data_IF_392670909413
#
_entry.id   IF_392670909413
#
_cell.length_a   1.000
_cell.length_b   1.000
_cell.length_c   1.000
_cell.angle_alpha   90.00
_cell.angle_beta   90.00
_cell.angle_gamma   90.00
#
_symmetry.space_group_name_H-M   'P 1'
#
loop_
_entity.id
_entity.type
_entity.pdbx_description
1 polymer ?
#
# COMPACT_ATOMS: atom_id res chain seq x y z
N UNK A 1 7.45 -0.98 -21.77
CA UNK A 1 8.59 -0.82 -21.25
C UNK A 1 9.22 -1.56 -20.40
N UNK A 2 10.73 -2.37 -21.08
CA UNK A 2 11.10 -2.99 -19.79
C UNK A 2 11.49 -2.65 -18.51
N UNK A 3 11.39 -2.74 -17.55
CA UNK A 3 11.43 -2.38 -16.10
C UNK A 3 13.39 -2.76 -16.27
N UNK A 4 13.90 -1.75 -16.21
CA UNK A 4 15.59 -1.90 -16.13
C UNK A 4 15.82 -2.16 -14.95
N UNK A 5 16.26 -2.98 -14.61
CA UNK A 5 16.98 -3.83 -13.48
C UNK A 5 17.68 -3.20 -13.09
N UNK A 6 17.74 -1.47 -12.47
CA UNK A 6 19.00 -1.09 -11.86
C UNK A 6 18.97 -1.73 -10.40
N UNK A 7 19.60 -2.16 -9.89
CA UNK A 7 20.19 -2.21 -8.39
C UNK A 7 19.94 -1.06 -7.42
N UNK A 8 19.38 0.29 -7.96
CA UNK A 8 19.33 1.08 -6.85
C UNK A 8 18.92 0.60 -5.92
N UNK A 9 19.46 -0.59 -4.62
CA UNK A 9 18.92 -0.94 -3.70
C UNK A 9 18.45 0.44 -2.91
N UNK A 10 16.93 0.28 -2.59
CA UNK A 10 16.79 1.61 -1.44
C UNK A 10 17.33 1.42 -0.33
N UNK A 11 18.04 2.64 -0.44
CA UNK A 11 19.34 2.55 0.82
C UNK A 11 18.43 2.32 2.55
N UNK A 12 18.28 1.15 3.04
CA UNK A 12 17.96 0.53 4.39
C UNK A 12 18.61 0.73 5.13
N UNK A 13 17.91 0.98 6.07
CA UNK A 13 19.21 1.44 7.46
C UNK A 13 19.18 0.09 8.07
N UNK A 14 19.57 -0.17 8.88
CA UNK A 14 20.44 -1.08 10.05
C UNK A 14 18.95 -1.97 10.17
N UNK A 15 18.11 -1.71 10.64
CA UNK A 15 16.65 -2.43 11.04
C UNK A 15 15.80 -3.05 10.14
N UNK A 16 15.65 -1.94 9.40
CA UNK A 16 14.85 -2.42 8.21
C UNK A 16 16.13 -3.82 7.50
N UNK A 17 17.41 -3.48 7.63
CA UNK A 17 18.25 -5.06 6.78
C UNK A 17 18.16 -5.93 7.95
N UNK A 18 17.80 -5.37 9.10
CA UNK A 18 17.86 -6.85 10.17
C UNK A 18 16.11 -7.78 9.94
N UNK A 19 15.53 -6.73 9.65
CA UNK A 19 13.79 -7.45 9.62
C UNK A 19 14.09 -8.01 8.31
N UNK A 20 14.63 -7.43 7.49
CA UNK A 20 14.54 -8.22 6.08
C UNK A 20 15.06 -9.82 6.51
N UNK A 21 16.70 -9.62 6.65
CA UNK A 21 17.52 -11.10 6.94
C UNK A 21 16.52 -12.00 7.81
N UNK A 22 15.87 -11.69 8.62
CA UNK A 22 14.65 -12.50 9.67
C UNK A 22 13.69 -12.97 8.97
N UNK A 23 13.29 -12.13 7.86
CA UNK A 23 12.11 -13.03 6.75
C UNK A 23 13.06 -13.74 5.61
N UNK A 24 13.89 -13.30 5.40
CA UNK A 24 14.66 -14.09 4.66
C UNK A 24 14.54 -15.84 5.21
N UNK A 25 15.40 -15.47 6.75
CA UNK A 25 15.90 -16.76 7.72
C UNK A 25 14.69 -17.74 7.72
N UNK A 26 13.37 -17.18 7.62
CA UNK A 26 12.03 -17.72 7.80
C UNK A 26 11.84 -18.79 6.58
N UNK A 27 11.99 -18.51 5.38
CA UNK A 27 11.55 -18.72 4.10
C UNK A 27 12.68 -20.07 3.82
N UNK A 28 13.94 -19.94 3.97
CA UNK A 28 15.09 -20.50 3.73
C UNK A 28 15.31 -21.79 4.86
N UNK A 29 14.68 -21.93 5.66
CA UNK A 29 14.64 -23.06 6.91
C UNK A 29 14.96 -24.02 6.41
N UNK A 30 15.71 -25.44 6.31
CA UNK A 30 15.67 -26.90 5.87
C UNK A 30 14.67 -26.97 5.85
N UNK A 31 14.21 -27.40 6.71
CA UNK A 31 12.42 -28.03 6.83
C UNK A 31 11.45 -27.38 5.80
N UNK A 32 11.59 -26.41 5.21
CA UNK A 32 10.62 -25.39 4.37
C UNK A 32 11.07 -26.19 2.96
N UNK A 33 10.11 -26.22 2.37
CA UNK A 33 10.00 -26.80 0.98
C UNK A 33 9.37 -26.20 0.24
N UNK A 34 8.21 -25.35 0.16
CA UNK A 34 7.32 -24.79 -0.09
C UNK A 34 7.33 -23.21 0.37
N UNK A 35 7.38 -22.27 -0.47
CA UNK A 35 7.06 -20.86 0.21
C UNK A 35 5.93 -20.52 -0.75
N UNK A 36 4.64 -19.91 -0.01
CA UNK A 36 3.49 -19.50 -0.72
C UNK A 36 3.58 -17.75 -0.69
N UNK A 37 3.28 -17.21 -1.76
CA UNK A 37 3.63 -15.81 -1.62
C UNK A 37 2.13 -15.06 -1.64
N UNK A 38 1.03 -13.97 -1.18
CA UNK A 38 0.08 -13.23 -1.71
C UNK A 38 0.69 -12.39 -2.54
N UNK A 39 -0.09 -12.05 -3.76
CA UNK A 39 0.12 -11.48 -4.98
C UNK A 39 0.21 -10.00 -4.58
N UNK A 40 -1.12 -9.50 -4.85
CA UNK A 40 -1.03 -7.95 -4.38
C UNK A 40 -0.47 -7.56 -3.08
N UNK A 41 -0.44 -6.30 -3.10
CA UNK A 41 0.38 -6.20 -1.16
C UNK A 41 1.77 -6.30 -1.09
N UNK A 42 1.67 -7.63 -1.73
CA UNK A 42 3.32 -8.15 -1.00
C UNK A 42 3.63 -8.56 -2.38
N UNK A 43 3.96 -9.48 -3.69
CA UNK A 43 4.70 -9.34 -4.57
C UNK A 43 4.65 -8.26 -5.39
N UNK A 44 3.29 -7.43 -5.55
CA UNK A 44 2.85 -6.69 -6.79
C UNK A 44 2.39 -5.37 -5.94
N UNK A 45 2.52 -4.02 -6.07
CA UNK A 45 2.01 -2.87 -5.90
C UNK A 45 0.56 -2.68 -6.90
N UNK A 46 -0.09 -2.39 -6.52
CA UNK A 46 -0.86 -1.77 -7.24
C UNK A 46 -0.77 0.01 -7.55
N UNK A 47 -0.39 0.09 -8.24
CA UNK A 47 -0.09 2.09 -8.76
C UNK A 47 -0.64 3.35 -7.97
N UNK A 48 -1.65 3.08 -7.41
CA UNK A 48 -2.66 3.85 -6.28
C UNK A 48 -2.97 3.70 -5.03
N UNK A 49 -2.40 5.10 -4.13
CA UNK A 49 -3.69 4.95 -2.75
C UNK A 49 -4.70 4.52 -2.52
N UNK A 50 -5.69 3.96 -3.49
CA UNK A 50 -6.64 3.00 -3.69
C UNK A 50 -6.86 2.58 -4.81
N UNK A 51 -7.06 1.11 -4.73
CA UNK A 51 -7.28 0.47 -5.69
C UNK A 51 -8.33 0.96 -6.46
N UNK A 52 -9.55 1.60 -5.73
CA UNK A 52 -10.46 2.35 -6.38
C UNK A 52 -10.60 4.21 -7.48
N UNK A 53 -9.19 4.45 -7.10
CA UNK A 53 -8.36 5.82 -7.75
C UNK A 53 -8.41 5.36 -9.32
N UNK A 54 -7.92 4.39 -9.68
CA UNK A 54 -7.84 3.62 -10.83
C UNK A 54 -9.53 4.20 -11.75
N UNK A 55 -10.09 4.28 -11.38
CA UNK A 55 -11.97 4.71 -11.88
C UNK A 55 -11.68 6.23 -12.03
N UNK A 56 -11.08 7.19 -11.78
CA UNK A 56 -11.25 8.56 -11.80
C UNK A 56 -10.37 8.26 -13.15
N UNK A 57 -9.41 7.63 -13.84
CA UNK A 57 -8.66 7.98 -14.98
C UNK A 57 -9.80 7.09 -16.25
N UNK A 58 -10.80 6.15 -15.90
CA UNK A 58 -11.67 5.88 -16.61
C UNK A 58 -13.14 7.01 -17.03
N UNK A 59 -13.21 8.24 -15.96
CA UNK A 59 -14.23 8.52 -16.07
C UNK A 59 -14.54 9.40 -18.00
N UNK A 60 -13.75 9.74 -18.57
CA UNK A 60 -13.32 10.29 -19.72
C UNK A 60 -14.28 9.01 -20.35
N UNK A 61 -13.66 8.06 -20.63
CA UNK A 61 -14.25 7.07 -21.58
C UNK A 61 -15.85 6.81 -20.92
N UNK A 62 -15.90 6.75 -19.96
CA UNK A 62 -17.19 6.24 -19.38
C UNK A 62 -18.48 7.40 -19.70
N UNK A 63 -18.09 9.04 -19.49
CA UNK A 63 -19.22 9.66 -19.93
C UNK A 63 -19.43 9.62 -21.60
N UNK A 64 -18.53 9.42 -22.69
CA UNK A 64 -18.86 8.89 -23.55
C UNK A 64 -20.05 7.86 -23.96
N UNK A 65 -20.18 7.00 -23.12
CA UNK A 65 -20.83 5.35 -22.92
C UNK A 65 -22.24 5.68 -21.89
N UNK A 66 -22.19 7.08 -21.16
CA UNK A 66 -23.24 7.01 -20.06
C UNK A 66 -23.78 8.12 -19.88
N UNK A 67 -25.37 8.36 -20.08
CA UNK A 67 -26.46 9.45 -20.29
C UNK A 67 -26.56 9.06 -18.32
N UNK A 68 -26.40 9.97 -18.10
CA UNK A 68 -26.62 10.63 -16.49
C UNK A 68 -25.74 11.43 -15.57
N UNK A 69 -25.96 11.27 -14.37
CA UNK A 69 -25.35 12.41 -13.29
C UNK A 69 -24.47 11.60 -12.60
N UNK A 70 -24.00 9.99 -12.37
CA UNK A 70 -23.52 9.88 -11.49
C UNK A 70 -22.14 9.08 -12.11
N UNK A 71 -21.08 9.03 -11.17
CA UNK A 71 -19.58 8.72 -11.98
C UNK A 71 -19.33 7.44 -12.52
N UNK A 72 -18.24 6.92 -12.79
CA UNK A 72 -17.51 5.85 -12.93
C UNK A 72 -17.53 5.43 -11.26
N UNK A 73 -16.53 5.89 -11.21
CA UNK A 73 -15.91 5.72 -9.50
C UNK A 73 -17.59 5.24 -8.91
N UNK A 74 -18.47 5.73 -8.73
CA UNK A 74 -19.72 5.73 -7.57
C UNK A 74 -20.10 4.50 -8.12
N UNK A 75 -20.68 4.41 -9.85
CA UNK A 75 -21.02 3.21 -10.33
C UNK A 75 -20.25 1.97 -9.69
N UNK A 76 -18.76 2.03 -10.24
CA UNK A 76 -18.14 0.73 -10.32
C UNK A 76 -17.49 0.08 -8.83
N UNK A 77 -18.09 1.43 -7.88
CA UNK A 77 -18.03 0.61 -6.09
C UNK A 77 -19.49 0.33 -5.99
N UNK A 78 -20.31 1.08 -6.54
CA UNK A 78 -22.06 0.05 -6.32
C UNK A 78 -22.11 -0.83 -6.60
N UNK A 79 -21.60 -1.53 -7.97
CA UNK A 79 -21.77 -2.95 -9.05
C UNK A 79 -20.70 -3.86 -8.14
N UNK A 80 -19.74 -3.43 -7.58
CA UNK A 80 -18.91 -4.61 -6.79
C UNK A 80 -19.53 -4.81 -5.54
N UNK A 81 -20.44 -4.21 -4.39
CA UNK A 81 -21.03 -4.37 -3.40
C UNK A 81 -21.80 -5.20 -4.10
N UNK A 82 -23.04 -4.98 -5.15
CA UNK A 82 -23.81 -5.66 -5.90
C UNK A 82 -23.55 -7.39 -6.24
N UNK A 83 -22.30 -7.17 -6.52
CA UNK A 83 -21.71 -8.34 -6.90
C UNK A 83 -21.20 -9.33 -5.95
N UNK A 84 -21.11 -8.47 -4.85
CA UNK A 84 -20.19 -9.00 -3.49
C UNK A 84 -21.47 -9.63 -2.66
N UNK A 85 -22.34 -9.17 -2.51
CA UNK A 85 -23.77 -9.22 -1.43
C UNK A 85 -24.60 -10.72 -2.60
N UNK A 86 -24.42 -10.67 -3.75
CA UNK A 86 -24.59 -11.97 -4.88
C UNK A 86 -23.83 -12.79 -4.69
N UNK A 87 -22.82 -12.90 -4.30
CA UNK A 87 -21.82 -13.67 -4.29
C UNK A 87 -21.68 -15.45 -3.18
N UNK A 88 -22.04 -16.29 -3.33
CA UNK A 88 -21.73 -17.42 -2.47
C UNK A 88 -20.77 -17.39 -1.80
N UNK A 89 -19.26 -16.62 -1.84
CA UNK A 89 -18.25 -16.99 -1.02
C UNK A 89 -18.08 -15.66 -0.59
N UNK A 90 -19.28 -14.58 -0.90
CA UNK A 90 -18.69 -12.78 -0.38
C UNK A 90 -17.58 -13.05 -1.36
N UNK A 91 -16.85 -12.82 -2.20
CA UNK A 91 -15.69 -12.31 -2.93
C UNK A 91 -16.82 -12.16 -4.71
N UNK A 92 -16.88 -11.21 -5.32
CA UNK A 92 -17.52 -11.63 -6.68
C UNK A 92 -16.30 -12.00 -7.68
N UNK A 93 -17.00 -12.24 -8.52
CA UNK A 93 -15.61 -12.89 -9.82
C UNK A 93 -16.33 -11.35 -10.81
N UNK A 94 -15.14 -10.75 -11.47
CA UNK A 94 -14.99 -9.59 -12.66
C UNK A 94 -16.27 -9.29 -13.44
N UNK A 95 -16.42 -10.32 -13.90
CA UNK A 95 -18.02 -9.96 -15.08
C UNK A 95 -19.19 -10.14 -14.32
N UNK A 96 -19.15 -10.47 -12.99
CA UNK A 96 -20.67 -10.39 -12.30
C UNK A 96 -20.39 -8.65 -11.51
N UNK A 97 -19.49 -8.15 -11.31
CA UNK A 97 -19.05 -6.61 -11.40
C UNK A 97 -19.89 -6.34 -12.27
N UNK A 98 -19.45 -6.25 -13.50
CA UNK A 98 -19.49 -5.73 -15.05
C UNK A 98 -20.96 -5.79 -15.32
N UNK A 99 -21.62 -7.05 -15.03
CA UNK A 99 -23.11 -7.52 -15.28
C UNK A 99 -23.87 -6.63 -14.35
N UNK A 100 -23.76 -5.92 -12.85
CA UNK A 100 -23.88 -5.51 -11.71
C UNK A 100 -23.89 -3.72 -12.63
N UNK A 101 -22.46 -3.28 -13.00
CA UNK A 101 -22.37 -1.94 -13.58
C UNK A 101 -23.60 -2.07 -14.22
N UNK A 102 -23.71 -2.61 -15.53
CA UNK A 102 -24.55 -2.89 -16.91
C UNK A 102 -25.97 -2.27 -16.42
N UNK A 103 -26.22 -3.34 -15.38
CA UNK A 103 -27.69 -2.86 -14.71
C UNK A 103 -28.26 -1.75 -13.97
N UNK A 104 -27.22 -0.78 -13.46
CA UNK A 104 -27.15 -0.20 -12.44
C UNK A 104 -27.28 1.12 -13.43
N UNK A 105 -26.15 1.51 -14.16
CA UNK A 105 -26.05 2.51 -15.34
C UNK A 105 -26.92 2.23 -16.39
N UNK A 106 -27.17 1.86 -17.40
CA UNK A 106 -28.12 1.44 -18.21
C UNK A 106 -27.10 1.15 -19.96
N UNK A 107 -25.59 1.29 -19.69
CA UNK A 107 -25.00 1.28 -20.49
C UNK A 107 -24.82 0.05 -21.05
N UNK A 108 -25.05 -0.32 -22.74
CA UNK A 108 -25.29 -1.15 -23.46
C UNK A 108 -24.37 -2.21 -23.05
N UNK A 109 -24.46 -3.78 -23.50
CA UNK A 109 -23.37 -4.82 -23.15
C UNK A 109 -21.88 -4.39 -24.30
N UNK A 110 -22.07 -3.75 -25.04
CA UNK A 110 -20.81 -3.81 -25.92
C UNK A 110 -19.91 -2.16 -25.33
N UNK A 111 -20.38 -1.39 -24.67
CA UNK A 111 -20.10 -0.39 -23.70
C UNK A 111 -19.52 -0.40 -22.23
N UNK A 112 -20.22 -1.90 -21.84
CA UNK A 112 -19.60 -2.48 -20.45
C UNK A 112 -18.41 -3.77 -21.00
N UNK A 113 -18.59 -3.92 -22.38
CA UNK A 113 -17.29 -5.16 -22.10
C UNK A 113 -15.55 -3.69 -22.29
N UNK A 114 -16.51 -2.61 -23.57
CA UNK A 114 -15.02 -2.02 -23.39
C UNK A 114 -14.02 -1.41 -22.29
N UNK A 115 -15.14 -1.27 -21.48
CA UNK A 115 -15.16 -0.34 -19.71
C UNK A 115 -14.34 -1.28 -19.43
N UNK A 116 -14.52 -2.70 -19.16
CA UNK A 116 -13.77 -4.56 -18.89
C UNK A 116 -12.73 -4.19 -19.46
N UNK A 117 -12.51 -4.08 -20.77
CA UNK A 117 -11.44 -4.52 -21.48
C UNK A 117 -10.39 -2.99 -20.68
N UNK A 118 -10.70 -1.95 -20.52
CA UNK A 118 -9.88 -0.69 -20.34
C UNK A 118 -9.43 -0.88 -18.75
N UNK A 119 -10.35 -1.44 -18.31
CA UNK A 119 -9.88 -1.23 -16.70
C UNK A 119 -8.53 -2.38 -16.31
N UNK A 120 -8.66 -3.86 -16.93
CA UNK A 120 -7.78 -4.50 -17.40
C UNK A 120 -6.39 -4.03 -17.76
N UNK A 121 -6.52 -3.62 -18.50
CA UNK A 121 -5.74 -2.88 -19.30
C UNK A 121 -4.69 -1.69 -18.35
N UNK A 122 -5.65 -0.91 -17.69
CA UNK A 122 -5.01 0.18 -16.99
C UNK A 122 -4.69 -0.62 -15.45
N UNK A 123 -5.39 -1.61 -15.24
CA UNK A 123 -4.79 -2.17 -14.11
C UNK A 123 -3.04 -3.22 -14.63
N UNK A 124 -3.24 -3.52 -15.75
CA UNK A 124 -1.99 -4.38 -16.19
C UNK A 124 -0.69 -3.20 -16.35
N UNK A 125 -1.36 -2.21 -16.72
CA UNK A 125 -0.51 -1.06 -16.66
C UNK A 125 0.04 0.10 -15.54
N UNK A 126 -0.38 -0.11 -14.61
CA UNK A 126 0.13 0.42 -12.98
C UNK A 126 0.77 -0.42 -12.63
N UNK A 127 0.27 -1.47 -12.58
CA UNK A 127 0.95 -2.85 -11.52
C UNK A 127 2.19 -3.00 -11.56
N UNK A 128 3.19 -3.11 -10.64
CA UNK A 128 4.36 -3.09 -10.75
C UNK A 128 5.34 -3.95 -9.48
N UNK A 129 6.49 -4.24 -9.68
CA UNK A 129 6.42 -5.33 -8.61
C UNK A 129 7.33 -4.51 -7.18
N UNK A 130 6.57 -5.03 -6.49
CA UNK A 130 7.00 -4.73 -4.74
C UNK A 130 8.46 -4.88 -4.65
N UNK A 131 9.78 -4.43 -4.32
CA UNK A 131 11.07 -4.72 -4.62
C UNK A 131 11.27 -6.01 -3.14
N UNK A 132 11.11 -5.63 -1.41
CA UNK A 132 11.38 -6.07 -0.61
C UNK A 132 10.64 -7.48 -1.05
N UNK A 133 8.90 -7.74 -1.42
CA UNK A 133 8.74 -8.89 -1.76
C UNK A 133 9.20 -9.82 -2.89
N UNK A 134 9.84 -8.85 -3.43
CA UNK A 134 10.33 -9.51 -4.94
C UNK A 134 11.63 -9.74 -4.77
N UNK A 135 12.28 -9.36 -3.83
CA UNK A 135 13.80 -10.10 -3.18
C UNK A 135 13.71 -11.38 -2.15
N UNK A 136 12.44 -10.68 -1.71
CA UNK A 136 11.98 -12.63 -0.93
C UNK A 136 11.36 -13.18 -1.77
N UNK A 137 10.58 -13.50 -2.82
CA UNK A 137 10.55 -14.44 -3.77
C UNK A 137 12.07 -14.89 -4.29
N UNK A 138 12.92 -13.79 -5.07
CA UNK A 138 14.26 -14.20 -5.46
C UNK A 138 15.10 -15.24 -4.60
N UNK A 139 15.21 -15.07 -3.01
CA UNK A 139 16.21 -15.58 -2.07
C UNK A 139 15.72 -16.91 -1.71
N UNK A 140 13.58 -17.18 -1.86
CA UNK A 140 13.18 -18.47 -1.96
C UNK A 140 13.49 -19.57 -3.17
N UNK A 141 13.65 -18.66 -4.21
CA UNK A 141 14.17 -19.58 -5.64
C UNK A 141 15.41 -20.03 -5.25
N UNK A 142 16.47 -18.75 -4.97
CA UNK A 142 18.18 -19.16 -4.93
C UNK A 142 17.67 -20.16 -3.84
N UNK A 143 17.45 -20.26 -2.57
CA UNK A 143 16.98 -21.50 -1.94
C UNK A 143 16.64 -22.87 -2.43
N UNK A 144 16.47 -22.84 -3.61
CA UNK A 144 15.90 -24.22 -3.87
C UNK A 144 14.86 -24.65 -3.36
N UNK A 145 13.93 -23.27 -2.97
CA UNK A 145 12.38 -23.52 -2.64
C UNK A 145 10.89 -23.53 -3.31
N UNK A 146 10.37 -24.69 -3.77
CA UNK A 146 9.21 -24.50 -4.48
C UNK A 146 8.18 -23.23 -3.99
N UNK A 147 7.70 -22.39 -4.98
CA UNK A 147 7.01 -21.15 -4.68
C UNK A 147 6.15 -21.28 -5.25
N UNK A 148 4.30 -21.00 -4.87
CA UNK A 148 3.89 -20.97 -5.25
C UNK A 148 2.53 -19.67 -4.85
N UNK A 149 1.74 -19.07 -5.57
CA UNK A 149 1.26 -17.94 -5.39
C UNK A 149 -0.77 -17.85 -4.74
N UNK A 150 -0.37 -16.95 -3.81
CA UNK A 150 -1.80 -16.66 -3.30
C UNK A 150 -2.53 -15.36 -4.23
N UNK A 151 -3.76 -14.92 -4.35
CA UNK A 151 -4.58 -14.17 -4.59
C UNK A 151 -6.14 -14.27 -4.20
N UNK A 152 -6.63 -13.18 -3.98
CA UNK A 152 -7.69 -13.10 -3.78
C UNK A 152 -8.72 -11.92 -4.24
N UNK A 153 -7.79 -11.51 -5.49
CA UNK A 153 -8.49 -10.67 -6.49
C UNK A 153 -9.74 -11.03 -7.16
N UNK A 154 -10.56 -10.27 -7.73
CA UNK A 154 -11.37 -10.42 -8.34
C UNK A 154 -11.20 -10.94 -10.52
N UNK A 155 -9.49 -10.42 -10.36
CA UNK A 155 -9.03 -10.61 -11.34
C UNK A 155 -8.89 -11.76 -12.18
N UNK A 156 -9.10 -12.00 -14.07
CA UNK A 156 -9.20 -12.62 -14.41
C UNK A 156 -7.86 -13.61 -14.52
N UNK A 157 -7.54 -15.07 -14.14
CA UNK A 157 -6.61 -15.63 -14.50
C UNK A 157 -5.69 -15.07 -15.70
N UNK A 158 -6.16 -14.56 -16.78
CA UNK A 158 -5.37 -14.23 -17.99
C UNK A 158 -4.54 -12.68 -17.96
N UNK A 159 -5.18 -12.00 -16.79
CA UNK A 159 -4.62 -10.46 -16.05
C UNK A 159 -3.62 -10.68 -15.22
N UNK A 160 -4.17 -11.79 -14.72
CA UNK A 160 -2.94 -11.87 -13.03
C UNK A 160 -1.86 -12.62 -14.04
N UNK A 161 -1.58 -13.30 -14.64
CA UNK A 161 -0.39 -13.88 -15.64
C UNK A 161 0.51 -12.70 -16.18
N UNK A 162 -0.15 -12.01 -17.23
CA UNK A 162 0.23 -10.70 -17.46
C UNK A 162 0.98 -10.09 -16.60
N UNK A 163 0.09 -9.53 -15.50
CA UNK A 163 0.75 -8.62 -14.23
C UNK A 163 2.34 -9.56 -14.39
N UNK A 164 2.02 -10.72 -13.25
CA UNK A 164 3.25 -11.26 -13.06
C UNK A 164 4.33 -11.31 -13.93
N UNK A 165 4.16 -11.37 -15.17
CA UNK A 165 5.29 -11.30 -16.46
C UNK A 165 5.85 -9.94 -16.50
N UNK A 166 5.15 -9.21 -16.66
CA UNK A 166 5.71 -7.24 -16.55
C UNK A 166 6.53 -7.14 -15.03
N UNK A 167 5.97 -8.05 -14.20
CA UNK A 167 6.37 -7.66 -12.76
C UNK A 167 7.87 -8.53 -12.71
N UNK A 168 8.39 -9.37 -13.67
CA UNK A 168 9.36 -10.14 -13.66
C UNK A 168 9.43 -11.17 -12.89
N UNK A 169 8.12 -12.08 -12.51
CA UNK A 169 7.89 -12.61 -11.47
C UNK A 169 7.16 -14.10 -12.14
N UNK A 170 8.55 -15.12 -12.35
CA UNK A 170 8.69 -16.00 -13.37
C UNK A 170 9.00 -17.32 -12.50
N UNK A 171 8.84 -18.67 -12.83
CA UNK A 171 9.28 -19.90 -11.93
C UNK A 171 8.12 -20.42 -10.67
N UNK A 172 7.11 -20.13 -10.49
CA UNK A 172 6.49 -20.27 -9.64
C UNK A 172 5.58 -21.59 -10.41
N UNK A 173 5.18 -22.70 -9.66
CA UNK A 173 4.87 -23.69 -9.90
C UNK A 173 3.32 -23.83 -10.00
N UNK A 174 2.42 -22.94 -9.08
CA UNK A 174 1.17 -23.19 -9.00
C UNK A 174 0.82 -21.18 -8.53
N UNK A 175 -0.64 -20.95 -9.04
CA UNK A 175 -1.67 -20.19 -8.72
C UNK A 175 -2.81 -20.34 -7.85
N UNK A 176 -3.04 -20.13 -6.85
CA UNK A 176 -4.37 -20.24 -6.08
C UNK A 176 -4.86 -18.99 -5.56
N UNK A 177 -6.50 -19.12 -6.29
CA UNK A 177 -6.75 -18.21 -6.39
C UNK A 177 -7.90 -18.51 -4.98
N UNK A 178 -8.41 -17.49 -4.18
CA UNK A 178 -9.35 -17.82 -2.77
C UNK A 178 -10.88 -17.88 -3.20
N UNK A 179 -10.53 -16.68 -3.71
CA UNK A 179 -12.05 -16.86 -4.63
C UNK A 179 -12.91 -17.97 -4.73
N UNK A 180 -12.34 -18.70 -5.78
CA UNK A 180 -12.60 -20.33 -6.59
C UNK A 180 -13.01 -21.44 -5.72
N UNK A 181 -12.35 -20.61 -4.32
CA UNK A 181 -12.49 -22.06 -3.14
C UNK A 181 -13.37 -21.85 -2.02
N UNK A 182 -14.76 -22.66 -1.61
CA UNK A 182 -15.73 -23.19 -0.85
C UNK A 182 -14.85 -23.08 0.21
N UNK A 183 -13.88 -22.07 1.37
CA UNK A 183 -12.97 -21.92 2.52
C UNK A 183 -13.83 -22.56 3.23
N UNK A 184 -14.76 -22.21 3.42
CA UNK A 184 -16.34 -22.86 4.74
C UNK A 184 -15.77 -24.40 5.02
N UNK A 185 -15.46 -25.05 4.05
CA UNK A 185 -15.15 -26.66 4.30
C UNK A 185 -13.47 -26.75 4.54
N UNK A 186 -12.88 -26.06 4.69
CA UNK A 186 -11.46 -25.80 4.97
C UNK A 186 -10.61 -24.94 6.30
N UNK A 187 -12.02 -24.94 7.58
CA UNK A 187 -11.58 -24.28 8.39
C UNK A 187 -11.92 -22.46 7.95
N UNK A 188 -12.27 -21.97 7.07
CA UNK A 188 -12.44 -20.45 6.31
C UNK A 188 -10.81 -20.14 5.70
N UNK A 189 -9.88 -20.53 5.31
CA UNK A 189 -8.24 -20.66 4.84
C UNK A 189 -7.93 -21.31 3.65
N UNK A 190 -7.35 -20.60 2.90
CA UNK A 190 -7.20 -21.89 1.93
C UNK A 190 -5.94 -22.58 1.94
N UNK A 191 -5.21 -22.20 2.96
CA UNK A 191 -4.04 -23.51 3.58
C UNK A 191 -4.19 -24.72 3.68
N UNK A 192 -5.07 -25.25 4.06
CA UNK A 192 -5.36 -26.98 3.78
C UNK A 192 -5.50 -27.18 2.45
N UNK A 193 -6.00 -26.73 1.50
CA UNK A 193 -6.20 -26.77 0.17
C UNK A 193 -4.42 -26.94 -0.24
N UNK A 194 -3.49 -25.88 0.05
CA UNK A 194 -2.76 -25.98 -0.32
C UNK A 194 -1.68 -27.38 0.08
N UNK A 195 -1.99 -27.17 1.11
CA UNK A 195 -1.47 -28.59 1.59
C UNK A 195 -1.52 -29.96 0.98
N UNK A 196 -2.80 -30.15 0.95
CA UNK A 196 -3.27 -31.52 0.41
C UNK A 196 -2.98 -31.60 -1.00
N UNK A 197 -3.18 -30.08 -1.57
CA UNK A 197 -2.54 -30.12 -3.17
C UNK A 197 -1.50 -30.56 -3.78
N UNK A 198 -0.05 -30.38 -2.96
CA UNK A 198 1.37 -30.47 -2.55
C UNK A 198 1.83 -31.76 -1.81
N UNK A 199 1.18 -31.93 -1.30
CA UNK A 199 1.14 -33.06 -0.21
C UNK A 199 2.33 -32.50 0.47
N UNK A 200 2.10 -32.06 1.36
CA UNK A 200 3.06 -31.13 2.70
C UNK A 200 3.15 -31.61 4.15
N UNK A 201 3.97 -31.94 4.78
CA UNK A 201 3.97 -32.25 6.10
C UNK A 201 3.46 -30.67 6.80
N UNK A 202 3.43 -30.88 8.01
CA UNK A 202 3.98 -29.91 8.66
C UNK A 202 5.23 -29.31 8.84
N UNK A 203 5.22 -27.92 8.87
CA UNK A 203 6.06 -26.95 8.84
C UNK A 203 7.04 -27.12 7.44
N UNK A 204 6.63 -27.73 6.51
CA UNK A 204 7.25 -27.62 5.61
C UNK A 204 6.78 -26.43 4.35
N UNK A 205 5.44 -25.82 4.52
CA UNK A 205 5.21 -24.97 4.10
C UNK A 205 5.72 -23.35 4.97
N UNK A 206 5.63 -22.21 4.34
CA UNK A 206 6.09 -21.19 4.76
C UNK A 206 5.03 -19.81 3.55
N UNK A 207 4.39 -18.72 4.46
CA UNK A 207 3.73 -18.09 4.11
C UNK A 207 3.77 -16.88 4.34
N UNK A 208 4.27 -16.02 2.70
CA UNK A 208 4.46 -14.58 3.04
C UNK A 208 3.47 -13.80 2.61
N UNK A 209 2.82 -12.79 3.15
CA UNK A 209 1.70 -11.59 2.96
C UNK A 209 1.66 -10.44 3.65
N UNK A 210 0.64 -9.71 4.09
CA UNK A 210 0.81 -8.71 4.58
C UNK A 210 -0.68 -8.42 5.58
N UNK A 211 -1.72 -9.28 5.19
CA UNK A 211 -2.74 -9.21 6.22
C UNK A 211 -2.78 -10.15 7.29
N UNK A 212 -2.75 -9.28 8.81
CA UNK A 212 -2.48 -9.93 9.85
C UNK A 212 -3.05 -11.60 9.57
N UNK A 213 -4.41 -11.11 9.74
CA UNK A 213 -5.67 -12.42 9.76
C UNK A 213 -5.43 -13.47 9.07
N UNK A 214 -5.38 -13.03 7.83
CA UNK A 214 -4.97 -13.37 6.73
C UNK A 214 -3.87 -14.51 6.48
N UNK A 215 -3.09 -13.67 6.80
CA UNK A 215 -1.68 -13.94 6.25
C UNK A 215 -0.60 -14.25 7.88
N UNK A 216 -1.32 -14.02 8.36
CA UNK A 216 -0.27 -14.51 9.88
C UNK A 216 -0.94 -15.35 10.53
N UNK A 217 -1.88 -15.17 11.03
CA UNK A 217 -2.60 -15.65 12.76
C UNK A 217 -3.19 -16.92 11.47
N UNK A 218 -3.77 -16.99 10.90
CA UNK A 218 -4.67 -18.21 9.46
C UNK A 218 -3.54 -19.16 9.88
N UNK A 219 -2.20 -18.79 8.97
CA UNK A 219 -1.37 -20.07 8.56
C UNK A 219 -0.93 -20.71 10.25
N UNK A 220 -0.23 -19.69 10.80
CA UNK A 220 0.51 -20.13 12.55
C UNK A 220 -0.67 -21.51 12.71
N UNK A 221 -1.92 -20.97 13.50
CA UNK A 221 -2.98 -21.83 13.63
C UNK A 221 -2.66 -23.14 12.90
N UNK A 222 -2.00 -23.22 12.09
CA UNK A 222 -2.05 -24.39 11.00
C UNK A 222 -0.81 -25.16 11.13
N UNK A 223 0.08 -24.48 12.07
CA UNK A 223 1.54 -24.73 11.70
C UNK A 223 2.41 -24.13 11.06
N UNK A 224 2.07 -23.75 10.14
CA UNK A 224 2.96 -23.15 8.43
C UNK A 224 3.56 -21.80 9.04
N UNK A 225 4.67 -21.53 8.63
CA UNK A 225 5.41 -20.43 9.11
C UNK A 225 5.36 -19.33 8.49
N UNK A 226 4.79 -18.28 8.77
CA UNK A 226 4.23 -17.07 8.56
C UNK A 226 5.44 -16.23 8.35
N UNK A 227 5.50 -15.04 7.58
CA UNK A 227 6.28 -13.86 7.23
C UNK A 227 5.51 -12.90 6.86
N UNK A 228 5.48 -11.98 8.10
CA UNK A 228 4.75 -10.57 7.91
C UNK A 228 5.40 -9.64 7.17
N UNK A 229 4.43 -9.16 5.86
CA UNK A 229 5.25 -8.42 5.12
C UNK A 229 4.39 -7.21 4.86
N UNK A 230 4.46 -5.98 6.09
CA UNK A 230 2.90 -5.00 6.30
C UNK A 230 3.08 -4.42 4.79
N UNK A 231 1.59 -3.76 4.56
CA UNK A 231 1.64 -3.09 3.56
C UNK A 231 2.49 -1.44 3.76
N UNK A 232 2.82 -1.01 3.06
CA UNK A 232 3.84 -0.03 2.97
C UNK A 232 3.01 1.53 3.61
N UNK A 233 1.41 1.63 2.81
CA UNK A 233 1.04 2.85 3.10
C UNK A 233 0.75 2.36 4.87
N UNK A 234 0.17 1.68 5.49
CA UNK A 234 0.02 1.11 6.78
C UNK A 234 0.69 1.45 7.35
N UNK A 235 1.97 1.29 7.26
CA UNK A 235 3.31 1.70 7.60
C UNK A 235 3.72 3.05 7.78
N UNK A 236 3.22 3.57 6.97
CA UNK A 236 3.42 5.52 6.46
C UNK A 236 2.21 6.22 7.40
N UNK A 237 0.84 5.33 7.62
CA UNK A 237 -0.02 5.66 8.10
C UNK A 237 0.57 6.02 9.68
N UNK A 238 0.94 4.61 10.19
CA UNK A 238 1.28 4.22 11.38
C UNK A 238 2.49 4.80 11.86
N UNK A 239 3.35 5.74 10.73
CA UNK A 239 4.61 6.50 11.35
C UNK A 239 4.45 7.62 12.03
N UNK A 240 3.16 8.54 11.84
CA UNK A 240 2.98 9.76 11.94
C UNK A 240 1.41 10.65 11.25
N UNK A 241 1.25 11.45 11.54
CA UNK A 241 -0.02 12.13 11.67
C UNK A 241 -0.48 12.51 9.77
N UNK A 242 0.70 12.79 9.18
CA UNK A 242 0.35 13.82 7.74
C UNK A 242 -0.93 13.16 7.27
N UNK A 243 -1.04 11.82 6.96
CA UNK A 243 -2.18 11.46 6.42
C UNK A 243 -2.96 11.82 6.76
N UNK A 244 -3.10 11.91 7.86
CA UNK A 244 -4.53 12.03 9.01
C UNK A 244 -4.60 13.02 9.15
N UNK A 245 -3.99 14.49 9.00
CA UNK A 245 -3.89 15.79 8.75
C UNK A 245 -4.38 16.01 7.79
N UNK A 246 -3.46 15.47 6.14
CA UNK A 246 -4.47 15.55 4.99
C UNK A 246 -5.83 15.10 4.97
N UNK A 247 -5.93 14.00 5.30
CA UNK A 247 -7.61 13.42 5.00
C UNK A 247 -8.97 14.88 5.91
N UNK A 248 -8.11 14.48 7.34
CA UNK A 248 -9.10 15.86 7.89
C UNK A 248 -9.00 17.18 7.44
N UNK A 249 -8.23 18.01 6.68
CA UNK A 249 -8.07 19.15 5.80
C UNK A 249 -8.91 19.23 5.01
N UNK A 250 -8.91 17.89 3.76
CA UNK A 250 -9.06 17.80 2.54
C UNK A 250 -11.05 17.23 2.60
N UNK A 251 -11.30 16.56 4.33
CA UNK A 251 -12.31 15.84 4.24
C UNK A 251 -12.75 15.09 3.23
N UNK A 252 -14.10 14.87 2.87
CA UNK A 252 -14.88 14.31 1.50
C UNK A 252 -13.69 14.61 0.13
N UNK A 253 -12.86 15.57 -0.03
CA UNK A 253 -12.72 16.13 -1.25
C UNK A 253 -11.11 15.14 -1.20
N UNK A 254 -10.34 14.31 0.09
CA UNK A 254 -9.34 14.11 -0.26
C UNK A 254 -9.57 12.86 -1.29
N UNK A 255 -10.37 12.09 -1.29
CA UNK A 255 -10.93 10.88 -2.29
C UNK A 255 -11.03 11.30 -3.67
N UNK A 256 -11.66 12.34 -3.96
CA UNK A 256 -12.09 13.17 -5.05
C UNK A 256 -11.09 12.99 -5.88
N UNK A 257 -11.34 13.21 -7.59
CA UNK A 257 -11.04 13.45 -8.69
C UNK A 257 -9.75 14.39 -8.55
N UNK A 258 -9.95 15.45 -7.85
CA UNK A 258 -9.25 16.86 -7.43
C UNK A 258 -8.03 16.54 -7.00
N UNK A 259 -8.00 15.45 -5.98
CA UNK A 259 -6.79 14.57 -5.27
C UNK A 259 -6.06 13.68 -5.63
N UNK A 260 -6.54 13.40 -6.78
CA UNK A 260 -6.38 11.68 -7.23
C UNK A 260 -4.24 12.21 -7.42
N UNK A 261 -4.04 12.96 -7.63
CA UNK A 261 -2.36 13.31 -8.16
C UNK A 261 -1.75 13.27 -7.03
N UNK A 262 -2.48 14.43 -5.73
CA UNK A 262 -1.81 14.18 -4.61
C UNK A 262 -1.68 13.01 -3.83
N UNK A 263 -2.70 11.96 -4.30
CA UNK A 263 -2.82 10.89 -3.61
C UNK A 263 -2.14 9.65 -4.07
N UNK A 264 -1.53 9.95 -5.38
CA UNK A 264 -0.56 8.83 -6.37
C UNK A 264 0.87 9.54 -5.51
N UNK A 265 1.05 10.86 -5.45
CA UNK A 265 2.27 11.12 -5.00
C UNK A 265 2.23 10.36 -2.87
N UNK A 266 1.21 10.65 -2.43
CA UNK A 266 1.36 9.67 -1.15
C UNK A 266 1.76 8.05 -1.58
N UNK A 267 1.21 7.44 -2.11
CA UNK A 267 1.39 5.99 -2.84
C UNK A 267 2.81 5.91 -3.17
N UNK A 268 3.63 6.44 -3.61
CA UNK A 268 5.27 6.74 -4.47
C UNK A 268 6.02 6.81 -2.77
N UNK A 269 5.47 7.96 -2.02
CA UNK A 269 6.24 8.16 -0.87
C UNK A 269 6.01 6.74 0.65
N UNK A 270 5.03 6.16 0.80
CA UNK A 270 4.58 4.82 1.06
C UNK A 270 5.65 4.10 0.84
N UNK A 271 5.70 3.90 -0.58
CA UNK A 271 6.65 2.96 -1.03
C UNK A 271 7.99 2.98 -0.89
N UNK A 272 8.70 4.25 -1.28
CA UNK A 272 9.58 4.68 -1.30
C UNK A 272 10.31 4.66 0.13
N UNK A 273 9.87 4.93 1.12
CA UNK A 273 10.46 5.07 2.58
C UNK A 273 9.24 3.64 3.25
N UNK A 274 8.74 2.73 3.08
CA UNK A 274 7.83 1.79 4.00
C UNK A 274 8.17 0.82 3.28
N UNK A 275 8.53 0.05 2.01
CA UNK A 275 8.47 -0.63 1.34
C UNK A 275 9.10 -2.11 2.11
N UNK A 276 10.39 -1.56 3.09
CA UNK A 276 11.25 -2.49 3.85
C UNK A 276 10.74 -1.86 5.08
N UNK A 277 10.26 -2.80 6.07
CA UNK A 277 9.75 -2.53 7.04
C UNK A 277 10.69 -2.42 7.83
N UNK A 278 10.26 -1.68 9.28
CA UNK A 278 11.14 -1.58 10.44
C UNK A 278 10.48 -1.43 11.72
N UNK A 279 11.13 -1.79 12.78
CA UNK A 279 10.42 -2.09 14.28
C UNK A 279 10.81 -0.63 14.92
N UNK A 280 11.50 0.04 14.56
CA UNK A 280 11.33 1.66 15.30
C UNK A 280 9.84 2.30 14.79
N UNK A 281 9.25 3.20 15.78
CA UNK A 281 8.34 4.10 15.26
C UNK A 281 9.60 5.46 15.46
N UNK A 282 10.64 6.02 14.61
CA UNK A 282 10.89 6.80 14.36
C UNK A 282 10.43 8.16 14.72
N UNK A 283 11.57 9.16 15.45
CA UNK A 283 11.05 10.02 16.52
C UNK A 283 10.86 11.41 14.88
N UNK A 284 9.24 12.35 15.04
CA UNK A 284 8.85 12.99 14.19
C UNK A 284 7.87 12.33 13.49
N UNK A 285 6.84 13.24 12.60
CA UNK A 285 6.04 12.63 11.97
C UNK A 285 6.84 12.23 10.13
N UNK A 286 8.22 12.90 10.01
CA UNK A 286 8.80 12.47 8.92
C UNK A 286 9.71 11.04 9.07
N UNK A 287 9.70 10.65 10.45
CA UNK A 287 10.62 10.03 10.92
C UNK A 287 11.94 10.13 11.23
N UNK A 288 12.53 11.41 11.27
CA UNK A 288 13.45 11.95 11.35
C UNK A 288 14.48 12.00 10.27
N UNK A 289 14.06 11.69 9.38
CA UNK A 289 14.62 11.64 7.84
C UNK A 289 14.30 13.50 7.02
N UNK A 290 15.49 13.62 6.90
CA UNK A 290 15.28 14.86 5.76
C UNK A 290 15.08 14.89 4.40
N UNK A 291 15.17 13.05 3.62
CA UNK A 291 14.74 12.85 2.60
C UNK A 291 13.32 12.87 2.70
N UNK A 292 12.25 11.88 3.61
CA UNK A 292 11.24 12.04 4.03
C UNK A 292 10.47 13.35 4.02
N UNK A 293 11.28 14.55 4.80
CA UNK A 293 10.38 15.87 4.84
C UNK A 293 10.81 16.09 3.62
N UNK A 294 11.70 16.22 2.69
CA UNK A 294 11.95 16.87 1.70
C UNK A 294 10.82 16.09 0.01
N UNK A 295 11.16 14.62 0.57
CA UNK A 295 9.86 14.12 -0.63
C UNK A 295 8.89 14.35 -0.15
N UNK A 296 8.22 14.85 1.17
CA UNK A 296 6.49 14.56 1.11
C UNK A 296 6.05 16.42 1.12
N UNK A 297 7.26 17.40 1.35
CA UNK A 297 6.84 18.87 1.58
C UNK A 297 7.20 19.48 0.33
N UNK A 298 8.63 19.70 -0.45
CA UNK A 298 8.94 20.50 -1.61
C UNK A 298 9.16 19.37 -2.90
N UNK A 299 8.89 18.33 -2.48
CA UNK A 299 8.95 17.32 -3.51
C UNK A 299 7.74 17.34 -4.16
N UNK A 300 6.14 17.16 -3.34
CA UNK A 300 5.06 16.98 -3.85
C UNK A 300 4.15 18.30 -4.09
N UNK A 301 5.01 19.81 -3.37
CA UNK A 301 5.18 20.68 -4.01
C UNK A 301 5.31 21.08 -5.30
N UNK A 302 6.55 20.65 -5.36
CA UNK A 302 7.11 21.01 -6.90
C UNK A 302 5.61 20.59 -8.04
N UNK A 303 5.14 19.58 -7.62
CA UNK A 303 3.88 19.63 -8.69
C UNK A 303 3.18 20.65 -8.75
N UNK A 304 3.09 21.32 -8.40
CA UNK A 304 1.85 23.13 -7.82
C UNK A 304 2.69 23.94 -8.70
N UNK A 305 1.81 24.37 -9.92
CA UNK A 305 2.09 24.99 -10.94
C UNK A 305 1.88 26.57 -10.34
N UNK A 306 1.64 27.01 -9.72
CA UNK A 306 0.84 28.24 -9.28
C UNK A 306 1.02 28.62 -7.76
N UNK A 307 1.93 28.08 -7.19
CA UNK A 307 1.96 27.91 -5.44
C UNK A 307 2.53 29.15 -5.15
N UNK A 308 2.00 29.85 -3.73
CA UNK A 308 2.04 31.35 -3.40
C UNK A 308 2.23 30.78 -2.02
N UNK A 309 3.36 31.21 -1.83
CA UNK A 309 3.50 31.40 -0.10
C UNK A 309 2.84 32.30 1.05
N UNK A 310 2.55 31.28 1.94
CA UNK A 310 1.44 31.93 2.88
C UNK A 310 1.61 32.62 3.87
N UNK A 311 2.96 32.83 4.28
CA UNK A 311 3.56 32.95 5.42
C UNK A 311 5.34 33.42 5.54
N UNK A 312 5.46 34.51 6.04
CA UNK A 312 7.44 34.50 6.36
C UNK A 312 7.95 33.09 6.90
N UNK A 313 6.85 32.69 8.19
CA UNK A 313 7.92 31.21 8.93
C UNK A 313 7.57 30.16 7.42
N UNK A 314 6.66 29.96 6.37
CA UNK A 314 6.66 28.48 5.28
C UNK A 314 7.50 29.17 4.55
N UNK A 315 8.50 30.94 4.04
CA UNK A 315 9.06 31.42 3.13
C UNK A 315 10.92 31.07 3.62
N UNK A 316 10.77 31.28 5.14
CA UNK A 316 12.16 30.98 5.82
C UNK A 316 12.29 29.25 5.21
N UNK A 317 10.95 28.92 5.78
CA UNK A 317 11.38 26.98 5.93
C UNK A 317 11.88 26.47 4.58
N UNK A 318 10.71 26.90 3.61
CA UNK A 318 11.18 26.46 1.98
C UNK A 318 12.35 26.94 1.53
N UNK A 319 13.12 28.02 1.97
CA UNK A 319 14.57 28.33 1.57
C UNK A 319 15.43 27.64 2.29
N UNK A 320 15.29 27.24 3.71
CA UNK A 320 16.57 26.39 4.27
C UNK A 320 16.15 25.04 4.00
N UNK A 321 14.70 24.42 3.30
CA UNK A 321 14.91 23.11 3.02
C UNK A 321 15.74 23.21 1.58
N UNK A 322 15.13 23.79 0.88
CA UNK A 322 15.86 24.06 -0.32
C UNK A 322 17.43 24.11 -0.66
N UNK A 323 18.00 24.83 0.64
CA UNK A 323 19.61 24.77 0.73
C UNK A 323 20.01 23.69 1.32
N UNK A 324 19.79 22.52 1.55
CA UNK A 324 19.74 21.05 1.64
C UNK A 324 20.30 20.36 0.46
N UNK A 325 21.11 19.91 0.34
CA UNK A 325 21.40 19.17 -0.69
C UNK A 325 20.83 17.48 -1.02
N UNK A 326 20.66 16.73 0.18
CA UNK A 326 20.09 15.96 0.11
C UNK A 326 18.19 16.43 -0.13
N UNK A 327 17.47 17.23 0.37
CA UNK A 327 16.21 17.79 0.01
C UNK A 327 15.92 18.10 -1.42
N UNK A 328 17.16 18.66 -2.60
CA UNK A 328 17.28 18.93 -3.63
C UNK A 328 17.18 17.34 -4.13
N UNK A 329 18.12 16.50 -3.93
CA UNK A 329 18.70 15.50 -4.61
C UNK A 329 16.95 14.57 -4.53
N UNK A 330 16.47 14.45 -3.46
CA UNK A 330 15.33 14.01 -3.04
C UNK A 330 13.81 14.54 -4.01
N UNK A 331 14.43 15.85 -4.08
CA UNK A 331 12.92 16.24 -5.21
C UNK A 331 13.25 15.76 -6.65
N UNK A 332 14.56 15.77 -6.59
CA UNK A 332 14.61 15.54 -8.21
C UNK A 332 14.30 14.08 -8.12
N UNK A 333 14.44 13.17 -7.41
CA UNK A 333 14.14 11.52 -7.35
C UNK A 333 12.88 11.32 -7.35
N UNK A 334 12.05 12.27 -6.61
CA UNK A 334 10.42 12.36 -6.79
C UNK A 334 10.01 12.69 -7.79
N UNK A 335 10.37 13.67 -8.50
CA UNK A 335 9.81 14.28 -10.26
C UNK A 335 10.40 12.71 -10.72
N UNK A 336 11.24 12.11 -10.87
CA UNK A 336 11.76 11.04 -11.71
C UNK A 336 10.57 10.00 -11.69
N UNK A 337 10.46 9.93 -10.27
CA UNK A 337 9.93 8.57 -10.06
C UNK A 337 8.32 8.80 -10.43
N UNK A 338 7.58 9.89 -9.91
CA UNK A 338 6.66 10.12 -10.94
C UNK A 338 5.83 10.64 -11.69
N UNK A 339 6.93 11.12 -12.77
CA UNK A 339 6.90 10.98 -14.06
C UNK A 339 7.16 9.28 -14.84
N UNK A 340 7.81 8.51 -14.04
CA UNK A 340 7.50 7.23 -14.58
C UNK A 340 6.43 6.74 -14.53
N UNK A 341 5.57 6.76 -13.88
CA UNK A 341 4.81 6.06 -13.13
C UNK A 341 3.57 7.25 -13.73
N UNK A 342 3.44 8.09 -13.53
CA UNK A 342 1.97 9.27 -13.73
C UNK A 342 1.84 10.35 -14.88
N UNK A 343 2.85 9.68 -15.49
CA UNK A 343 3.12 11.36 -16.80
C UNK A 343 1.97 11.50 -17.78
N UNK A 344 1.42 9.86 -18.05
CA UNK A 344 0.05 9.81 -18.64
C UNK A 344 -1.09 10.31 -18.35
N UNK A 345 -1.48 10.83 -17.09
CA UNK A 345 -2.35 11.06 -16.31
C UNK A 345 -2.57 12.87 -15.55
N UNK A 346 -1.42 12.77 -15.10
CA UNK A 346 -0.63 14.23 -14.62
C UNK A 346 -1.34 15.69 -15.27
N UNK A 347 -1.38 15.94 -16.29
CA UNK A 347 -1.95 17.02 -17.09
C UNK A 347 -3.41 16.97 -17.15
N UNK A 348 -4.20 16.01 -16.81
CA UNK A 348 -5.47 15.63 -16.72
C UNK A 348 -6.34 15.69 -15.30
N UNK A 349 -5.31 15.67 -14.15
CA UNK A 349 -5.60 16.23 -12.71
C UNK A 349 -5.07 17.38 -12.30
N UNK A 350 -5.85 17.95 -11.58
CA UNK A 350 -5.41 19.08 -10.22
C UNK A 350 -4.34 18.89 -9.49
N UNK A 351 -3.57 20.11 -9.31
CA UNK A 351 -2.39 19.70 -8.03
C UNK A 351 -2.54 20.68 -7.08
N UNK A 352 -3.45 21.88 -7.27
CA UNK A 352 -3.74 22.42 -5.67
C UNK A 352 -3.57 22.56 -4.76
N UNK A 353 -4.09 21.28 -4.12
CA UNK A 353 -3.16 20.76 -2.87
C UNK A 353 -2.22 19.94 -2.38
N UNK A 354 -1.13 20.19 -3.54
CA UNK A 354 -0.06 19.61 -3.34
C UNK A 354 1.03 20.50 -1.94
N UNK A 355 0.68 21.55 -1.57
CA UNK A 355 1.07 22.10 -0.47
C UNK A 355 0.74 21.22 1.36
N UNK A 356 -0.52 20.56 0.80
CA UNK A 356 -1.27 20.29 2.55
C UNK A 356 0.53 19.42 3.19
N UNK A 357 1.30 18.92 3.24
CA UNK A 357 2.16 18.79 3.50
C UNK A 357 3.20 19.59 4.39
N UNK A 358 3.52 20.21 3.12
CA UNK A 358 4.52 21.77 3.82
C UNK A 358 3.82 22.16 5.36
N UNK A 359 2.35 22.68 4.69
CA UNK A 359 1.65 23.12 5.46
C UNK A 359 1.40 22.54 6.83
N UNK A 360 1.43 20.82 6.81
CA UNK A 360 2.01 20.09 7.86
C UNK A 360 2.73 20.70 8.80
N UNK A 361 3.79 20.82 8.26
CA UNK A 361 5.57 20.38 8.71
C UNK A 361 6.02 21.96 9.14
N UNK A 362 5.02 23.28 8.45
CA UNK A 362 5.60 24.40 9.12
C UNK A 362 4.45 24.53 10.40
N UNK A 363 3.09 24.18 10.20
CA UNK A 363 2.41 24.31 11.49
C UNK A 363 2.58 23.13 12.75
N UNK A 364 2.79 22.01 12.28
CA UNK A 364 2.87 20.87 13.66
C UNK A 364 4.53 20.29 12.90
N UNK A 365 5.00 20.54 12.93
CA UNK A 365 6.89 19.83 12.62
C UNK A 365 7.09 19.56 14.08
N UNK A 366 7.40 18.50 14.26
CA UNK A 366 7.95 17.97 15.53
C UNK A 366 9.26 18.11 15.75
N UNK A 367 9.72 19.32 16.76
CA UNK A 367 11.34 19.53 17.56
C UNK A 367 12.34 18.87 16.31
N UNK A 368 12.67 17.31 16.76
CA UNK A 368 13.16 16.61 16.05
C UNK A 368 13.88 16.73 14.31
N UNK A 369 11.92 16.76 13.94
CA UNK A 369 12.20 16.91 12.61
C UNK A 369 12.61 18.59 11.79
N UNK A 370 12.17 19.67 12.88
CA UNK A 370 12.84 21.23 12.69
C UNK A 370 13.73 21.33 12.79
N UNK A 371 14.97 20.24 13.82
CA UNK A 371 15.73 20.64 13.86
C UNK A 371 16.99 19.76 13.04
N UNK A 372 16.53 19.40 11.94
CA UNK A 372 17.46 18.59 10.65
C UNK A 372 17.48 19.61 9.55
N UNK A 373 16.58 20.77 9.70
CA UNK A 373 17.36 21.88 8.41
C UNK A 373 17.83 23.52 9.44
N UNK A 374 17.62 23.19 10.61
CA UNK A 374 18.42 24.22 12.04
C UNK A 374 19.47 24.86 11.70
N UNK A 375 20.55 24.16 10.62
CA UNK A 375 21.79 24.64 9.88
C UNK A 375 21.74 25.95 9.34
N UNK A 376 20.42 25.79 8.58
CA UNK A 376 20.35 26.85 7.22
C UNK A 376 19.12 27.68 7.87
N UNK A 377 19.15 28.28 9.28
CA UNK A 377 18.07 29.27 9.65
C UNK A 377 18.96 29.55 10.66
N UNK A 378 18.76 31.13 10.49
CA UNK A 378 19.18 31.51 11.63
C UNK A 378 18.23 32.03 13.32
N UNK A 379 18.55 32.22 14.77
CA UNK A 379 18.62 32.12 15.99
C UNK A 379 17.22 32.72 15.49
N UNK A 380 16.89 33.66 15.01
CA UNK A 380 15.64 34.29 14.86
C UNK A 380 14.57 33.89 14.27
N UNK A 381 14.34 33.26 12.94
CA UNK A 381 13.69 32.56 12.42
C UNK A 381 13.76 31.69 12.66
N UNK A 382 14.34 30.68 13.24
CA UNK A 382 14.06 29.41 14.62
C UNK A 382 13.03 29.61 15.43
N UNK A 383 13.62 31.18 15.90
CA UNK A 383 12.74 31.47 17.47
C UNK A 383 11.41 31.52 16.99
N UNK A 384 11.25 32.66 15.77
CA UNK A 384 9.72 32.69 15.14
C UNK A 384 8.66 31.10 14.81
N UNK A 385 10.00 30.39 14.24
CA UNK A 385 9.26 28.93 13.73
C UNK A 385 8.68 28.35 14.99
N UNK A 386 9.26 28.31 16.11
CA UNK A 386 9.28 27.63 17.40
C UNK A 386 7.86 28.29 18.02
N UNK A 387 7.91 29.45 17.89
CA UNK A 387 6.62 30.19 18.44
C UNK A 387 5.74 30.39 18.03
N UNK A 388 5.44 29.87 16.41
CA UNK A 388 4.17 29.38 15.88
C UNK A 388 3.55 28.05 15.76
N UNK A 389 4.36 27.41 16.12
CA UNK A 389 4.15 25.88 16.03
C UNK A 389 2.80 25.58 16.81
N UNK A 390 2.01 24.36 16.51
CA UNK A 390 0.58 24.68 17.45
C UNK A 390 0.38 23.15 17.21
N UNK A 391 0.08 22.93 18.70
CA UNK A 391 -0.30 20.85 18.87
C UNK A 391 -1.67 20.84 18.13
N UNK A 392 -1.22 19.21 17.28
CA UNK A 392 -2.06 18.75 16.73
C UNK A 392 -2.98 17.98 17.66
N UNK A 393 -4.59 17.90 17.57
CA UNK A 393 -5.07 17.00 18.59
C UNK A 393 -5.35 15.23 17.88
N UNK A 394 -4.88 15.32 16.07
CA UNK A 394 -4.52 14.06 15.62
C UNK A 394 -4.08 12.88 16.15
N UNK A 395 -4.14 11.76 16.34
CA UNK A 395 -3.25 10.69 16.85
C UNK A 395 -3.13 9.70 15.31
N UNK A 396 -1.98 9.44 15.31
CA UNK A 396 -1.39 7.99 14.56
C UNK A 396 -2.65 6.92 14.58
N UNK A 397 -3.46 6.81 15.41
CA UNK A 397 -4.04 5.51 15.89
C UNK A 397 -5.60 5.90 15.44
N UNK A 398 -5.89 7.47 15.49
CA UNK A 398 -7.36 7.59 14.72
C UNK A 398 -8.01 7.60 13.09
N UNK A 399 -7.53 6.97 12.61
CA UNK A 399 -8.44 6.85 11.16
C UNK A 399 -9.21 5.76 11.32
N UNK A 400 -9.96 6.57 11.06
CA UNK A 400 -11.84 5.89 11.11
C UNK A 400 -11.96 4.99 9.56
N UNK A 401 -11.36 4.96 8.69
CA UNK A 401 -11.71 3.61 7.30
C UNK A 401 -10.79 2.37 7.94
N UNK A 402 -9.70 2.73 8.38
CA UNK A 402 -8.75 1.59 8.36
C UNK A 402 -8.82 0.97 10.21
N UNK A 403 -9.83 1.09 10.55
CA UNK A 403 -10.19 0.00 11.48
C UNK A 403 -9.61 -1.25 11.60
N UNK A 404 -8.31 -1.44 11.02
CA UNK A 404 -7.69 -3.18 11.88
C UNK A 404 -8.66 -3.53 12.63
N UNK A 405 -8.94 -4.50 12.77
CA UNK A 405 -9.66 -5.53 13.94
C UNK A 405 -7.78 -5.92 14.71
N UNK A 406 -7.84 -4.85 15.57
CA UNK A 406 -7.30 -5.07 16.44
C UNK A 406 -7.29 -6.18 17.31
N UNK A 407 -6.54 -7.39 17.25
CA UNK A 407 -6.28 -8.74 17.76
C UNK A 407 -7.29 -8.19 19.19
N UNK A 408 -8.78 -8.90 19.60
CA UNK A 408 -9.31 -8.12 20.48
C UNK A 408 -9.00 -9.39 21.29
N UNK A 409 -9.13 -10.92 20.97
CA UNK A 409 -8.69 -11.80 21.04
C UNK A 409 -10.14 -12.36 22.28
N UNK A 410 -11.24 -11.63 22.28
CA UNK A 410 -12.69 -11.49 22.59
C UNK A 410 -13.83 -11.66 21.48
N UNK A 411 -13.36 -11.74 20.33
CA UNK A 411 -13.97 -12.28 19.15
C UNK A 411 -14.56 -13.75 19.29
N UNK A 412 -16.08 -14.58 19.05
CA UNK A 412 -16.09 -15.46 19.82
C UNK A 412 -15.03 -16.80 18.81
N UNK A 413 -15.10 -16.34 17.01
CA UNK A 413 -13.73 -17.10 16.66
C UNK A 413 -12.28 -17.36 17.34
N UNK A 414 -11.82 -16.36 17.88
CA UNK A 414 -10.98 -15.80 18.53
C UNK A 414 -10.84 -16.41 19.93
N UNK A 415 -11.93 -16.78 20.52
CA UNK A 415 -11.73 -17.44 21.67
C UNK A 415 -11.53 -19.03 21.65
N UNK A 416 -12.42 -19.87 20.86
CA UNK A 416 -12.73 -21.13 19.88
C UNK A 416 -11.31 -21.21 19.73
N UNK A 417 -10.46 -20.43 18.85
CA UNK A 417 -9.05 -20.87 18.11
C UNK A 417 -8.08 -20.87 18.81
N UNK A 418 -7.77 -19.80 20.22
CA UNK A 418 -6.93 -19.42 21.08
C UNK A 418 -7.38 -19.30 22.20
N UNK A 419 -7.73 -20.55 23.11
CA UNK A 419 -8.42 -19.99 24.23
C UNK A 419 -7.22 -19.49 25.21
N UNK A 420 -7.28 -18.41 26.15
CA UNK A 420 -6.37 -18.27 26.82
C UNK A 420 -5.41 -19.28 28.00
N UNK A 421 -4.36 -18.92 27.91
CA UNK A 421 -3.33 -19.44 28.34
C UNK A 421 -2.28 -20.97 27.12
N UNK A 422 -3.37 -20.74 26.12
CA UNK A 422 -2.65 -21.55 25.08
C UNK A 422 -1.38 -21.26 24.76
N UNK A 423 -0.67 -22.55 24.11
CA UNK A 423 0.97 -21.94 23.45
C UNK A 423 0.57 -20.88 22.49
N UNK A 424 -0.48 -21.28 21.72
CA UNK A 424 -0.62 -20.64 20.57
C UNK A 424 -0.77 -18.95 20.39
N UNK A 425 -1.72 -18.79 21.40
CA UNK A 425 -2.21 -16.93 22.04
C UNK A 425 -0.77 -16.52 22.30
N UNK A 426 0.14 -17.34 23.25
CA UNK A 426 1.32 -16.47 23.66
C UNK A 426 2.54 -16.68 22.82
N UNK A 427 2.49 -17.12 21.42
CA UNK A 427 3.04 -16.98 20.21
C UNK A 427 2.56 -15.60 19.44
N UNK A 428 0.60 -15.96 19.32
CA UNK A 428 0.17 -14.73 18.78
C UNK A 428 1.23 -13.08 19.50
N UNK A 429 0.43 -12.97 20.78
CA UNK A 429 1.06 -12.23 21.78
C UNK A 429 2.37 -11.47 21.80
N UNK A 430 3.34 -12.19 21.78
CA UNK A 430 4.64 -11.78 21.14
C UNK A 430 4.93 -11.34 19.67
N UNK A 431 4.06 -12.03 18.60
CA UNK A 431 4.77 -11.79 17.05
C UNK A 431 3.83 -10.13 17.59
N UNK A 432 2.62 -10.02 18.03
CA UNK A 432 2.00 -8.34 18.31
C UNK A 432 3.40 -7.73 19.08
N UNK A 433 3.20 -7.92 20.20
CA UNK A 433 4.47 -6.98 21.20
C UNK A 433 5.23 -6.29 20.36
N UNK A 434 5.87 -6.46 18.97
CA UNK A 434 7.16 -6.40 18.17
C UNK A 434 6.65 -5.55 17.03
N UNK A 435 5.33 -5.38 16.65
CA UNK A 435 4.67 -4.25 15.95
C UNK A 435 3.75 -3.37 16.26
#
# INVERSE_FOLDING_TARGET
MGFNNTDKFKSINSDQKSNYINMVSAIVKDNVKVVSFKIFDTLILSGFWENSDLFHIMEKEFCDLYVGNKSFYELRKTAEIKAQKKSKTGKPEFNDIYKQLEKISGISPDSAEKLKKRELELTEYYCYPRDCGLRLYKDALEAKKKTVLITDSYLPKETIGRILENCGIKDYSAIFFRNQYQLKKSGGTIFPIIIKKLDLRQGQLAHVGGNVADDVEAPVIQGITAVYLPNCKELMIKSGRVVAYAEKKLGKKFTSPENLILRCAMHLYSEKFFDYPSNQIVSGDFCGSIDNIGFLTLGILSLSKDYIVSSEVEAFVITALSKNPNVSEICTDFSELFDSHYSDISENFDTNNSNVFLEYFVKHGEIYDRNLIQKHLDVEQMQKWNDSITKTELSSDNNTEYKFEKYSGDNELDAKLFPKGSKRRAIMEKIFSKF
#
